data_IF_525335382731
#
_entry.id   IF_525335382731
#
_cell.length_a   1.000
_cell.length_b   1.000
_cell.length_c   1.000
_cell.angle_alpha   90.00
_cell.angle_beta   90.00
_cell.angle_gamma   90.00
#
_symmetry.space_group_name_H-M   'P 1'
#
loop_
_entity.id
_entity.type
_entity.pdbx_description
1 polymer ?
#
# COMPACT_ATOMS: atom_id res chain seq x y z
N UNK A 1 -7.69 13.71 -0.03
CA UNK A 1 -6.58 14.29 0.62
C UNK A 1 -5.62 13.23 -0.10
N UNK A 2 -4.85 13.49 -0.86
CA UNK A 2 -4.30 12.73 -1.86
C UNK A 2 -2.51 12.80 -1.21
N UNK A 3 -1.67 12.21 -1.55
CA UNK A 3 -0.56 12.38 -1.61
C UNK A 3 0.11 12.83 -2.87
N UNK A 4 0.98 13.83 -3.16
CA UNK A 4 1.27 14.49 -4.45
C UNK A 4 1.59 13.82 -5.66
N UNK A 5 2.84 12.69 -5.11
CA UNK A 5 3.72 11.61 -5.45
C UNK A 5 3.24 10.69 -5.73
N UNK A 6 2.38 9.97 -5.52
CA UNK A 6 1.73 8.85 -5.92
C UNK A 6 0.57 8.48 -5.94
N UNK A 7 -0.58 9.66 -5.86
CA UNK A 7 -1.75 9.84 -6.09
C UNK A 7 -2.93 8.64 -4.83
N UNK A 8 -1.85 8.00 -3.81
CA UNK A 8 -2.65 7.20 -3.03
C UNK A 8 -3.16 8.33 -2.09
N UNK A 9 -3.95 7.97 -0.58
CA UNK A 9 -4.48 8.43 0.42
C UNK A 9 -3.90 9.12 1.34
N UNK A 10 -3.73 10.52 1.93
CA UNK A 10 -2.64 10.54 2.70
C UNK A 10 -3.31 9.57 4.29
N UNK A 11 -2.03 9.61 5.14
CA UNK A 11 -2.57 9.53 6.94
C UNK A 11 -4.03 9.96 7.23
N UNK A 12 -4.09 11.51 7.18
CA UNK A 12 -5.05 12.35 7.12
C UNK A 12 -6.54 11.25 6.66
N UNK A 13 -6.36 10.87 5.19
CA UNK A 13 -7.60 10.62 4.88
C UNK A 13 -7.12 9.16 5.30
N UNK A 14 -6.57 8.15 6.18
CA UNK A 14 -7.18 7.33 6.35
C UNK A 14 -7.45 7.11 7.62
N UNK A 15 -6.97 8.25 8.68
CA UNK A 15 -7.95 8.68 9.88
C UNK A 15 -9.16 8.78 9.87
N UNK A 16 -9.72 9.50 8.65
CA UNK A 16 -11.29 9.77 8.06
C UNK A 16 -11.36 8.61 7.79
N UNK A 17 -11.17 7.97 7.27
CA UNK A 17 -11.84 6.68 6.45
C UNK A 17 -11.95 5.58 8.11
N UNK A 18 -11.00 5.58 8.83
CA UNK A 18 -11.41 5.08 9.95
C UNK A 18 -12.55 5.38 10.57
N UNK A 19 -12.42 6.87 11.01
CA UNK A 19 -13.78 7.47 11.89
C UNK A 19 -14.58 6.77 11.46
N UNK A 20 -15.00 6.82 10.10
CA UNK A 20 -16.29 6.95 9.24
C UNK A 20 -16.54 5.36 9.29
N UNK A 21 -15.71 4.47 9.29
CA UNK A 21 -15.69 2.53 9.87
C UNK A 21 -16.18 2.65 10.97
N UNK A 22 -15.74 3.33 12.08
CA UNK A 22 -16.06 3.25 13.01
C UNK A 22 -17.55 3.99 13.35
N UNK A 23 -18.16 5.07 13.31
CA UNK A 23 -19.14 6.01 13.28
C UNK A 23 -20.33 4.98 12.47
N UNK A 24 -19.78 4.46 11.85
CA UNK A 24 -20.90 3.23 10.74
C UNK A 24 -21.31 2.56 11.35
N UNK A 25 -20.71 1.67 12.48
CA UNK A 25 -20.74 0.77 13.23
C UNK A 25 -20.99 -0.77 12.27
N UNK A 26 -20.21 -0.32 11.40
CA UNK A 26 -20.43 -1.92 10.04
C UNK A 26 -19.94 -2.98 11.06
N UNK A 27 -19.02 -3.08 11.98
CA UNK A 27 -18.89 -4.72 12.14
C UNK A 27 -17.26 -4.75 10.99
N UNK A 28 -16.92 -4.10 10.11
CA UNK A 28 -16.37 -4.09 9.00
C UNK A 28 -15.38 -3.60 9.69
N UNK A 29 -14.45 -4.18 10.58
CA UNK A 29 -12.73 -4.13 10.99
C UNK A 29 -12.30 -4.90 10.19
N UNK A 30 -11.46 -4.01 8.72
CA UNK A 30 -11.12 -4.36 8.06
C UNK A 30 -9.61 -4.33 8.67
N UNK A 31 -8.85 -5.10 8.19
CA UNK A 31 -7.11 -5.37 8.04
C UNK A 31 -6.34 -3.90 7.62
N UNK A 32 -5.65 -3.53 8.52
CA UNK A 32 -4.74 -2.57 7.95
C UNK A 32 -3.35 -3.29 7.84
N UNK A 33 -2.41 -3.21 7.27
CA UNK A 33 -1.46 -4.04 6.38
C UNK A 33 -0.47 -2.60 5.99
N UNK A 34 0.90 -2.61 6.71
CA UNK A 34 2.13 -1.95 6.22
C UNK A 34 2.58 -2.86 5.05
N UNK A 35 2.40 -1.81 4.53
CA UNK A 35 3.21 -2.60 2.86
C UNK A 35 5.00 -1.85 2.59
N UNK A 36 5.95 -2.68 2.49
CA UNK A 36 7.40 -1.83 2.00
C UNK A 36 7.49 -2.81 1.44
N UNK A 37 8.91 -2.03 0.68
CA UNK A 37 9.69 -2.61 -0.88
C UNK A 37 10.95 -3.04 -0.15
N UNK A 38 11.57 -4.17 0.11
CA UNK A 38 12.52 -4.81 0.90
C UNK A 38 13.70 -3.92 -0.14
N UNK A 39 13.91 -4.16 -1.87
CA UNK A 39 14.99 -3.43 -1.95
C UNK A 39 14.83 -1.98 -2.59
N UNK A 40 14.39 -1.27 -1.79
CA UNK A 40 13.85 0.01 -2.60
C UNK A 40 15.21 0.52 -2.28
N UNK A 41 16.25 1.16 -1.23
CA UNK A 41 17.41 1.49 -1.05
C UNK A 41 18.45 1.18 -2.46
N UNK A 42 18.34 -0.66 -2.03
CA UNK A 42 19.55 -1.30 -3.68
C UNK A 42 18.84 -0.34 -5.11
N UNK A 43 17.35 -0.50 -5.20
CA UNK A 43 16.75 0.49 -6.40
C UNK A 43 17.47 2.08 -6.34
N UNK A 44 17.33 2.93 -5.43
CA UNK A 44 17.82 4.10 -5.75
C UNK A 44 19.18 4.02 -5.91
N UNK A 45 19.91 3.00 -5.56
CA UNK A 45 21.69 3.03 -5.68
C UNK A 45 21.68 2.51 -7.16
N UNK A 46 20.81 1.61 -7.90
CA UNK A 46 21.39 1.46 -9.33
C UNK A 46 20.53 1.91 -10.50
N UNK A 47 18.98 2.48 -10.05
CA UNK A 47 18.28 3.75 -11.17
C UNK A 47 18.17 4.66 -10.70
N UNK A 48 18.84 5.17 -9.68
CA UNK A 48 19.12 6.74 -9.31
C UNK A 48 18.19 7.07 -8.24
N UNK A 49 17.69 8.29 -7.72
CA UNK A 49 17.36 8.03 -6.59
C UNK A 49 16.07 8.33 -6.41
N UNK A 50 15.59 8.67 -7.55
CA UNK A 50 13.78 8.85 -8.29
C UNK A 50 13.27 7.30 -8.24
N UNK A 51 14.09 6.51 -8.31
CA UNK A 51 13.48 5.03 -8.66
C UNK A 51 12.68 4.53 -7.57
N UNK A 52 13.01 4.97 -6.25
CA UNK A 52 11.53 4.50 -4.91
C UNK A 52 10.83 5.10 -4.73
N UNK A 53 10.57 6.32 -5.56
CA UNK A 53 9.17 7.30 -5.90
C UNK A 53 8.70 6.14 -7.19
N UNK A 54 8.92 5.85 -8.02
CA UNK A 54 8.32 5.59 -9.09
C UNK A 54 7.74 4.07 -8.94
N UNK A 55 8.65 3.36 -8.17
CA UNK A 55 8.32 2.15 -7.31
C UNK A 55 6.69 2.27 -6.73
N UNK A 56 6.99 3.70 -5.89
CA UNK A 56 5.65 3.59 -5.24
C UNK A 56 4.48 4.04 -6.01
N UNK A 57 4.79 5.08 -6.25
CA UNK A 57 3.45 5.43 -8.05
C UNK A 57 3.44 4.14 -8.19
N UNK A 58 4.12 3.38 -9.28
CA UNK A 58 3.06 1.93 -9.51
C UNK A 58 2.37 1.25 -8.71
N UNK A 59 3.54 0.93 -7.51
CA UNK A 59 2.23 0.19 -6.56
C UNK A 59 1.02 0.54 -6.13
N UNK A 60 0.39 2.26 -6.64
CA UNK A 60 -0.68 2.71 -6.09
C UNK A 60 -1.34 2.88 -7.63
N UNK A 61 -1.16 2.52 -8.74
CA UNK A 61 -0.99 2.52 -10.44
C UNK A 61 -1.88 1.19 -10.12
N UNK A 62 -0.94 0.19 -9.81
CA UNK A 62 -1.99 -1.11 -10.20
C UNK A 62 -2.63 -1.90 -9.03
N UNK A 63 -2.29 -1.05 -7.85
CA UNK A 63 -3.58 -1.43 -6.45
C UNK A 63 -4.90 -1.86 -6.89
N UNK A 64 -5.64 -0.57 -7.75
CA UNK A 64 -6.76 -1.25 -8.11
C UNK A 64 -7.39 -2.48 -9.14
N UNK A 65 -6.68 -2.71 -9.94
CA UNK A 65 -6.03 -3.94 -10.62
C UNK A 65 -6.05 -5.05 -9.82
N UNK A 66 -5.28 -4.88 -8.92
CA UNK A 66 -4.75 -6.00 -7.78
C UNK A 66 -5.19 -6.39 -6.15
N UNK A 67 -6.13 -5.59 -5.90
CA UNK A 67 -6.64 -5.34 -4.62
C UNK A 67 -8.44 -5.48 -4.95
N UNK A 68 -9.16 -5.40 -3.81
CA UNK A 68 -10.67 -5.36 -4.17
C UNK A 68 -10.84 -3.83 -4.18
N UNK A 69 -12.46 -3.49 -4.81
CA UNK A 69 -12.64 -2.25 -4.91
C UNK A 69 -13.28 -1.24 -3.66
N UNK A 70 -12.83 -2.21 -2.47
CA UNK A 70 -13.40 -1.45 -1.76
C UNK A 70 -11.97 -1.00 -0.70
N UNK A 71 -11.27 -2.05 -1.03
CA UNK A 71 -9.36 -2.19 -0.53
C UNK A 71 -9.28 -0.37 -0.37
N UNK A 72 -8.26 0.27 -0.13
CA UNK A 72 -8.14 1.59 -0.17
C UNK A 72 -6.22 1.28 0.11
N UNK A 73 -6.02 2.39 -0.14
CA UNK A 73 -3.99 2.40 -0.81
C UNK A 73 -3.90 4.23 0.12
N UNK A 74 -2.84 3.40 1.04
CA UNK A 74 -2.45 5.00 1.60
C UNK A 74 -1.02 5.02 1.62
N UNK A 75 -0.35 6.42 1.51
CA UNK A 75 0.77 6.80 2.17
C UNK A 75 0.89 7.08 3.34
N UNK A 76 2.14 6.36 4.16
CA UNK A 76 2.39 6.79 5.92
C UNK A 76 3.66 6.90 5.80
N UNK A 77 4.92 6.95 4.52
CA UNK A 77 5.99 7.85 4.94
C UNK A 77 6.87 7.66 3.71
N UNK A 78 7.76 7.71 3.60
CA UNK A 78 8.80 7.85 2.28
C UNK A 78 8.99 6.32 1.58
N UNK A 79 8.41 5.08 1.76
CA UNK A 79 9.26 3.72 1.98
C UNK A 79 7.84 3.18 1.75
N UNK A 80 6.78 3.66 2.81
CA UNK A 80 5.63 2.88 3.23
C UNK A 80 4.10 2.77 2.98
N UNK A 81 3.76 2.53 2.24
CA UNK A 81 2.45 2.17 2.07
C UNK A 81 1.29 1.42 2.97
N UNK A 82 0.44 1.80 3.58
CA UNK A 82 -0.32 1.21 3.92
C UNK A 82 -1.65 1.05 3.37
N UNK A 83 -2.56 -0.53 3.88
CA UNK A 83 -3.44 -1.00 3.53
C UNK A 83 -4.58 -1.17 4.03
N UNK A 84 -5.89 -0.33 4.09
CA UNK A 84 -7.30 -0.44 4.34
C UNK A 84 -7.91 -1.90 3.46
N UNK A 85 -7.94 -3.36 4.14
CA UNK A 85 -8.11 -4.33 3.10
C UNK A 85 -9.91 -4.92 4.09
N UNK A 86 -11.16 -5.18 2.89
CA UNK A 86 -12.15 -5.18 3.55
C UNK A 86 -11.55 -6.78 3.66
N UNK A 87 -12.10 -7.55 4.94
CA UNK A 87 -12.12 -8.64 4.94
C UNK A 87 -10.63 -9.00 6.53
N UNK A 88 -10.76 -9.93 7.57
CA UNK A 88 -10.10 -10.51 8.51
C UNK A 88 -9.12 -11.57 8.27
N UNK A 89 -8.29 -11.82 8.87
CA UNK A 89 -6.98 -12.39 8.77
C UNK A 89 -5.73 -12.67 7.48
N UNK A 90 -5.27 -13.46 8.11
CA UNK A 90 -3.48 -13.51 7.38
C UNK A 90 -4.13 -13.85 5.39
N UNK A 91 -4.93 -14.70 5.04
CA UNK A 91 -4.89 -14.84 3.48
C UNK A 91 -5.27 -13.90 2.96
N UNK A 92 -5.86 -12.60 3.58
CA UNK A 92 -6.59 -11.82 2.74
C UNK A 92 -5.47 -10.59 2.66
N UNK A 93 -4.58 -10.54 3.69
CA UNK A 93 -3.08 -9.66 3.75
C UNK A 93 -2.13 -10.09 2.66
N UNK A 94 -2.22 -12.09 2.82
CA UNK A 94 -1.28 -12.84 1.88
C UNK A 94 -1.56 -12.28 0.26
N UNK A 95 -2.87 -12.40 -0.37
CA UNK A 95 -3.79 -12.39 -1.17
C UNK A 95 -3.49 -11.12 -1.47
N UNK A 96 -3.44 -9.91 -0.94
CA UNK A 96 -3.14 -8.62 -1.36
C UNK A 96 -1.94 -8.28 -1.66
N UNK A 97 -1.10 -8.99 -1.10
CA UNK A 97 0.52 -8.69 -0.90
C UNK A 97 0.96 -9.34 -1.87
N UNK A 98 0.82 -10.77 -2.36
CA UNK A 98 0.72 -11.61 -3.39
C UNK A 98 0.42 -10.76 -4.88
N UNK A 99 -0.70 -10.43 -4.67
CA UNK A 99 -1.65 -9.82 -6.19
C UNK A 99 -0.49 -8.40 -6.22
N UNK A 100 -0.11 -7.56 -5.46
CA UNK A 100 0.31 -6.33 -5.89
C UNK A 100 1.91 -6.85 -6.14
N UNK A 101 2.23 -7.91 -5.68
CA UNK A 101 3.98 -7.78 -5.62
C UNK A 101 3.66 -8.32 -7.90
N UNK A 102 2.94 -9.27 -8.14
CA UNK A 102 3.12 -9.66 -9.42
C UNK A 102 2.88 -8.46 -10.44
N UNK A 103 1.73 -8.02 -9.82
CA UNK A 103 1.37 -6.71 -10.49
C UNK A 103 2.03 -5.58 -11.04
N UNK A 104 3.02 -4.78 -9.57
CA UNK A 104 4.17 -3.90 -9.85
C UNK A 104 4.89 -4.72 -10.47
N UNK A 105 5.44 -6.28 -10.43
CA UNK A 105 6.66 -6.16 -10.51
C UNK A 105 6.34 -6.26 -12.40
N UNK A 106 5.26 -6.64 -12.87
CA UNK A 106 4.77 -6.73 -14.33
C UNK A 106 4.92 -4.97 -15.01
N UNK A 107 4.57 -4.42 -14.48
CA UNK A 107 3.97 -2.75 -14.36
C UNK A 107 6.05 -2.23 -14.25
N UNK A 108 6.52 -2.69 -13.77
CA UNK A 108 8.52 -2.23 -13.49
C UNK A 108 8.98 -3.23 -14.31
N UNK A 109 9.11 -3.97 -14.63
CA UNK A 109 9.78 -4.61 -15.61
C UNK A 109 9.40 -4.00 -17.00
N UNK A 110 8.72 -3.50 -17.93
CA UNK A 110 8.30 -2.74 -18.88
C UNK A 110 8.62 -1.68 -18.40
N UNK A 111 9.70 -1.13 -17.51
CA UNK A 111 9.93 0.32 -17.25
C UNK A 111 11.78 -0.11 -17.15
N UNK A 112 12.23 -1.61 -17.43
CA UNK A 112 13.36 -2.20 -17.03
C UNK A 112 13.91 -2.16 -15.40
N UNK A 113 12.98 -1.74 -14.85
CA UNK A 113 13.50 -2.12 -13.43
C UNK A 113 13.62 -3.50 -12.89
N UNK A 114 14.40 -3.82 -11.83
CA UNK A 114 14.89 -5.19 -11.39
C UNK A 114 13.55 -5.21 -10.72
N UNK A 115 12.74 -6.52 -10.69
CA UNK A 115 12.20 -7.45 -10.11
C UNK A 115 12.04 -6.76 -8.23
N UNK A 116 10.80 -6.57 -7.74
CA UNK A 116 10.87 -6.12 -6.02
C UNK A 116 9.92 -7.20 -5.76
N UNK A 117 10.22 -7.45 -4.28
CA UNK A 117 9.58 -8.03 -3.28
C UNK A 117 8.74 -7.23 -2.12
N UNK A 118 7.81 -7.32 -1.95
CA UNK A 118 6.79 -6.80 -1.23
C UNK A 118 6.41 -7.33 0.48
N UNK A 119 6.62 -6.70 1.42
CA UNK A 119 6.76 -7.23 2.57
C UNK A 119 5.53 -6.43 3.31
N UNK A 120 4.61 -7.62 3.70
CA UNK A 120 3.29 -7.10 4.58
C UNK A 120 3.13 -7.49 5.86
N UNK A 121 2.88 -6.13 6.73
CA UNK A 121 2.98 -6.19 8.64
C UNK A 121 1.35 -6.01 8.91
N UNK A 122 0.91 -6.41 9.57
CA UNK A 122 -0.57 -6.00 10.15
C UNK A 122 0.25 -4.92 11.25
N UNK A 123 -0.84 -3.83 11.13
CA UNK A 123 -0.96 -2.45 12.04
C UNK A 123 -2.21 -2.63 12.67
N UNK A 124 -1.98 -2.00 14.07
CA UNK A 124 -2.83 -1.90 14.82
C UNK A 124 -4.04 -0.25 14.62
N UNK A 125 -5.25 -0.58 14.12
CA UNK A 125 -5.47 0.58 14.11
C UNK A 125 -5.94 2.06 15.03
N UNK A 126 -5.23 0.82 16.52
CA UNK A 126 -5.58 2.43 17.86
C UNK A 126 -4.26 3.18 17.72
N UNK A 127 -3.58 2.76 17.10
CA UNK A 127 -2.09 3.15 16.80
C UNK A 127 -2.22 4.23 15.62
N UNK A 128 -3.11 4.13 14.62
CA UNK A 128 -3.25 4.90 13.75
C UNK A 128 -4.09 6.32 13.83
N UNK A 129 -5.36 5.98 14.87
CA UNK A 129 -6.67 6.54 14.75
C UNK A 129 -6.15 7.80 15.87
N UNK A 130 -4.76 7.90 16.26
CA UNK A 130 -4.47 8.99 17.36
C UNK A 130 -3.83 10.41 16.57
#
# INVERSE_FOLDING_TARGET
>A
MLDAATGAGTLDALRRDLRLAEAAREGRRGALVGIEVETLDQLRLVCGSGAGEQVLKGLVEVAPFALRAQDRVYRSGRERLVLLLEGKGDAAVEAARAGLEVAVGRFLADRGFPPVHLTARPLDPAALAR
#
